data_IF_529416990942
#
_entry.id   IF_529416990942
#
_cell.length_a   1.000
_cell.length_b   1.000
_cell.length_c   1.000
_cell.angle_alpha   90.00
_cell.angle_beta   90.00
_cell.angle_gamma   90.00
#
_symmetry.space_group_name_H-M   'P 1'
#
loop_
_entity.id
_entity.type
_entity.pdbx_description
1 polymer ?
#
# COMPACT_ATOMS: atom_id res chain seq x y z
N UNK A 1 -16.10 -9.73 -57.10
CA UNK A 1 -16.07 -8.50 -55.57
C UNK A 1 -15.26 -7.29 -55.77
N UNK A 2 -15.65 -6.37 -55.59
CA UNK A 2 -15.12 -4.95 -55.36
C UNK A 2 -14.09 -4.69 -54.16
N UNK A 3 -13.09 -4.93 -54.66
CA UNK A 3 -12.13 -4.39 -53.68
C UNK A 3 -12.28 -3.17 -52.76
N UNK A 4 -12.55 -3.68 -51.56
CA UNK A 4 -12.50 -2.54 -50.05
C UNK A 4 -11.66 -1.43 -50.31
N UNK A 5 -11.70 -0.69 -51.00
CA UNK A 5 -11.17 0.75 -51.30
C UNK A 5 -10.37 1.15 -49.48
N UNK A 6 -9.11 0.78 -49.19
CA UNK A 6 -8.72 1.12 -47.98
C UNK A 6 -9.08 2.19 -47.75
N UNK A 7 -9.29 2.57 -46.77
CA UNK A 7 -9.58 4.18 -46.29
C UNK A 7 -7.96 4.81 -45.77
N UNK A 8 -8.08 6.12 -46.65
CA UNK A 8 -7.34 7.07 -46.26
C UNK A 8 -6.29 6.81 -45.01
N UNK A 9 -5.33 6.34 -44.62
CA UNK A 9 -4.50 6.40 -43.21
C UNK A 9 -4.14 7.73 -42.59
N UNK A 10 -4.57 8.41 -42.21
CA UNK A 10 -4.30 9.08 -41.24
C UNK A 10 -2.82 9.67 -41.50
N UNK A 11 -1.95 10.51 -41.34
CA UNK A 11 -0.98 10.49 -41.21
C UNK A 11 -0.43 11.62 -39.65
N UNK A 12 0.26 11.34 -39.12
CA UNK A 12 0.19 11.82 -37.63
C UNK A 12 1.74 12.08 -37.29
N UNK A 13 2.46 13.54 -36.92
CA UNK A 13 3.87 13.42 -36.88
C UNK A 13 4.54 12.58 -35.75
N UNK A 14 5.06 12.07 -36.00
CA UNK A 14 6.10 11.29 -35.22
C UNK A 14 6.18 11.77 -33.24
N UNK A 15 6.66 13.41 -33.43
CA UNK A 15 6.86 13.82 -32.37
C UNK A 15 5.17 14.13 -31.54
N UNK A 16 4.35 14.25 -32.12
CA UNK A 16 3.03 14.73 -31.40
C UNK A 16 2.55 13.34 -31.18
N UNK A 17 2.65 11.84 -31.46
CA UNK A 17 2.14 10.79 -31.33
C UNK A 17 3.20 10.28 -30.19
N UNK A 18 4.79 10.70 -29.99
CA UNK A 18 5.28 9.71 -28.78
C UNK A 18 5.31 10.77 -27.52
N UNK A 19 4.66 12.48 -27.62
CA UNK A 19 4.92 13.31 -26.76
C UNK A 19 3.20 12.47 -25.89
N UNK A 20 2.04 12.50 -26.95
CA UNK A 20 0.52 12.18 -26.09
C UNK A 20 0.75 10.63 -25.54
N UNK A 21 0.97 9.55 -26.63
CA UNK A 21 1.49 8.53 -26.37
C UNK A 21 2.30 8.09 -24.83
N UNK A 22 3.38 8.92 -24.76
CA UNK A 22 4.56 8.99 -23.24
C UNK A 22 3.19 9.77 -22.10
N UNK A 23 2.62 10.98 -22.99
CA UNK A 23 2.26 11.63 -21.33
C UNK A 23 1.10 10.55 -20.81
N UNK A 24 -0.18 9.63 -21.85
CA UNK A 24 -0.89 9.15 -21.55
C UNK A 24 -0.95 7.73 -20.40
N UNK A 25 0.48 6.82 -21.03
CA UNK A 25 1.40 6.32 -20.02
C UNK A 25 2.16 6.89 -19.12
N UNK A 26 2.60 8.09 -18.83
CA UNK A 26 2.73 8.99 -17.43
C UNK A 26 2.05 8.85 -16.35
N UNK A 27 0.85 9.18 -17.14
CA UNK A 27 -0.11 10.05 -16.39
C UNK A 27 -1.12 8.39 -15.51
N UNK A 28 -1.15 7.21 -16.29
CA UNK A 28 -1.49 6.08 -15.78
C UNK A 28 -0.82 5.62 -14.83
N UNK A 29 0.27 5.30 -14.91
CA UNK A 29 1.40 5.06 -14.25
C UNK A 29 1.14 5.49 -12.61
N UNK A 30 1.56 6.93 -12.91
CA UNK A 30 1.58 8.04 -11.76
C UNK A 30 0.04 7.88 -10.82
N UNK A 31 -1.19 7.44 -11.34
CA UNK A 31 -2.31 7.56 -10.90
C UNK A 31 -2.53 5.92 -10.78
N UNK A 32 -2.57 5.08 -11.46
CA UNK A 32 -2.99 4.35 -11.15
C UNK A 32 -2.01 2.73 -10.53
N UNK A 33 -0.60 3.20 -10.65
CA UNK A 33 -0.01 2.48 -10.31
C UNK A 33 1.13 2.74 -8.98
N UNK A 34 1.50 3.96 -8.88
CA UNK A 34 2.91 4.42 -8.06
C UNK A 34 2.58 5.26 -6.97
N UNK A 35 1.37 5.58 -7.10
CA UNK A 35 1.04 6.63 -6.04
C UNK A 35 -0.60 5.80 -5.36
N UNK A 36 -0.21 5.96 -3.57
CA UNK A 36 -1.35 5.68 -3.38
C UNK A 36 -2.32 6.89 -3.45
N UNK A 37 -4.08 6.74 -2.97
CA UNK A 37 -4.62 7.45 -2.78
C UNK A 37 -4.25 8.40 -1.38
N UNK A 38 -4.44 9.62 -0.97
CA UNK A 38 -4.28 9.90 0.38
C UNK A 38 -5.58 9.31 1.88
N UNK A 39 -6.55 9.35 0.79
CA UNK A 39 -7.97 8.89 1.34
C UNK A 39 -7.94 8.16 2.00
N UNK A 40 -7.22 6.47 1.46
CA UNK A 40 -7.61 5.37 1.58
C UNK A 40 -5.79 4.62 2.24
N UNK A 41 -4.60 5.33 1.70
CA UNK A 41 -3.37 4.93 1.67
C UNK A 41 -2.87 4.17 0.40
N UNK A 42 -4.31 3.43 -0.20
CA UNK A 42 -4.44 2.19 -0.88
C UNK A 42 -3.71 2.27 -2.12
N UNK A 43 -2.87 1.98 -3.06
CA UNK A 43 -2.54 1.87 -4.77
C UNK A 43 -3.84 1.34 -5.05
N UNK A 44 -4.59 1.20 -6.14
CA UNK A 44 -5.23 0.56 -6.84
C UNK A 44 -5.69 -0.78 -7.12
N UNK A 45 -3.82 -1.53 -7.38
CA UNK A 45 -4.15 -2.79 -6.60
C UNK A 45 -4.04 -3.50 -5.62
N UNK A 46 -3.97 -2.44 -4.40
CA UNK A 46 -4.10 -3.01 -3.02
C UNK A 46 -5.93 -2.83 -2.41
N UNK A 47 -6.67 -1.68 -3.28
CA UNK A 47 -7.69 -1.72 -2.78
C UNK A 47 -8.29 -2.34 -3.36
N UNK A 48 -8.63 -2.82 -4.56
CA UNK A 48 -9.51 -4.30 -5.49
C UNK A 48 -9.26 -5.32 -4.52
N UNK A 49 -8.21 -5.72 -3.96
CA UNK A 49 -7.50 -7.39 -3.35
C UNK A 49 -8.76 -6.87 -2.18
N UNK A 50 -8.30 -5.89 -1.24
CA UNK A 50 -9.05 -5.87 -0.06
C UNK A 50 -10.73 -5.40 -0.32
N UNK A 51 -11.34 -4.84 -1.89
CA UNK A 51 -12.56 -4.90 -1.90
C UNK A 51 -13.31 -6.42 -2.18
N UNK A 52 -12.28 -6.89 -3.63
CA UNK A 52 -12.83 -7.84 -3.29
C UNK A 52 -12.78 -9.33 -2.66
N UNK A 53 -11.86 -9.80 -1.81
CA UNK A 53 -11.83 -10.14 0.01
C UNK A 53 -13.31 -10.07 0.72
N UNK A 54 -13.52 -8.65 0.50
CA UNK A 54 -15.09 -8.05 1.42
C UNK A 54 -16.26 -9.11 0.72
N UNK A 55 -15.94 -9.04 -0.92
CA UNK A 55 -16.89 -9.18 -1.61
C UNK A 55 -17.01 -10.87 -1.40
N UNK A 56 -16.12 -11.66 -1.82
CA UNK A 56 -16.02 -12.99 -0.97
C UNK A 56 -16.74 -13.24 0.46
N UNK A 57 -16.45 -12.19 0.90
CA UNK A 57 -17.15 -12.63 2.77
C UNK A 57 -15.66 -12.90 3.39
N UNK A 58 -14.51 -12.33 3.35
CA UNK A 58 -13.42 -13.06 4.05
C UNK A 58 -13.03 -12.11 5.10
N UNK A 59 -14.14 -12.45 5.37
CA UNK A 59 -14.02 -11.39 7.29
C UNK A 59 -13.18 -12.37 8.19
N UNK A 60 -13.02 -11.09 9.10
CA UNK A 60 -12.13 -11.60 10.43
C UNK A 60 -12.49 -13.00 10.98
N UNK A 61 -13.49 -13.16 10.96
CA UNK A 61 -14.30 -14.34 11.51
C UNK A 61 -14.42 -15.41 10.69
N UNK A 62 -14.26 -15.27 9.10
CA UNK A 62 -14.54 -15.97 8.04
C UNK A 62 -13.03 -17.25 7.99
N UNK A 63 -13.36 -18.80 7.79
CA UNK A 63 -12.08 -19.06 7.27
C UNK A 63 -11.82 -18.69 6.05
N UNK A 64 -10.25 -18.90 6.37
CA UNK A 64 -9.22 -19.12 5.16
C UNK A 64 -9.71 -19.59 3.65
N UNK A 65 -9.57 -18.79 2.94
CA UNK A 65 -9.18 -19.85 1.43
C UNK A 65 -8.64 -19.68 0.93
N UNK A 66 -8.52 -20.49 0.00
CA UNK A 66 -7.22 -20.26 -1.06
C UNK A 66 -6.82 -19.09 -1.81
N UNK A 67 -5.55 -18.57 -1.94
CA UNK A 67 -4.74 -16.73 -2.17
C UNK A 67 -5.41 -17.09 -3.82
N UNK A 68 -5.51 -17.96 -4.61
CA UNK A 68 -5.82 -18.36 -6.03
C UNK A 68 -7.56 -17.81 -6.47
N UNK A 69 -8.04 -18.45 -5.30
CA UNK A 69 -9.73 -17.88 -5.30
C UNK A 69 -9.86 -16.59 -5.17
N UNK A 70 -9.10 -15.60 -4.55
CA UNK A 70 -9.47 -14.52 -4.44
C UNK A 70 -8.70 -13.92 -5.24
N UNK A 71 -7.30 -13.86 -6.26
CA UNK A 71 -6.61 -13.40 -7.04
C UNK A 71 -7.59 -13.57 -8.25
N UNK A 72 -8.12 -14.58 -8.81
CA UNK A 72 -8.66 -14.94 -9.96
C UNK A 72 -10.33 -13.75 -10.04
N UNK A 73 -10.56 -14.00 -8.71
CA UNK A 73 -12.06 -12.56 -8.25
C UNK A 73 -11.63 -11.07 -8.87
N UNK A 74 -10.26 -10.99 -8.42
CA UNK A 74 -9.72 -9.20 -8.51
C UNK A 74 -9.39 -9.53 -10.06
N UNK A 75 -8.50 -10.29 -10.56
CA UNK A 75 -8.56 -9.78 -12.15
C UNK A 75 -9.81 -9.89 -12.70
N UNK A 76 -10.28 -11.45 -12.48
CA UNK A 76 -11.78 -11.33 -13.70
C UNK A 76 -12.61 -10.32 -13.00
N UNK A 77 -12.67 -9.18 -11.81
CA UNK A 77 -13.87 -8.56 -11.89
C UNK A 77 -13.09 -6.71 -11.81
N UNK A 78 -12.00 -6.53 -11.60
CA UNK A 78 -11.44 -5.07 -11.46
C UNK A 78 -9.93 -4.76 -11.94
N UNK A 79 -9.06 -5.51 -11.75
CA UNK A 79 -7.52 -5.80 -12.44
C UNK A 79 -7.64 -6.32 -13.27
N UNK A 80 -7.00 -5.76 -14.86
CA UNK A 80 -7.17 -6.04 -15.66
C UNK A 80 -5.64 -6.44 -16.28
N UNK A 81 -4.17 -7.02 -14.89
CA UNK A 81 -3.18 -6.98 -15.13
C UNK A 81 -3.03 -8.22 -14.92
N UNK A 82 -1.71 -8.68 -14.33
CA UNK A 82 -0.66 -10.15 -14.09
C UNK A 82 -1.26 -10.63 -12.87
N UNK A 83 -1.63 -12.09 -13.11
CA UNK A 83 -2.04 -12.90 -11.39
C UNK A 83 -0.50 -12.36 -10.83
N UNK A 84 0.17 -12.39 -10.85
CA UNK A 84 2.13 -12.51 -10.36
C UNK A 84 2.11 -11.39 -9.49
N UNK A 85 1.64 -10.31 -10.46
CA UNK A 85 2.02 -8.40 -9.89
C UNK A 85 0.92 -8.48 -8.83
N UNK A 86 -0.02 -8.89 -9.09
CA UNK A 86 -1.73 -8.89 -8.34
C UNK A 86 -1.32 -10.14 -6.92
N UNK A 87 -0.72 -11.35 -6.77
CA UNK A 87 -0.35 -11.71 -5.74
C UNK A 87 0.71 -11.33 -5.13
N UNK A 88 1.76 -10.95 -5.73
CA UNK A 88 3.05 -10.47 -5.01
C UNK A 88 2.26 -8.93 -3.85
N UNK A 89 1.83 -7.88 -4.56
CA UNK A 89 0.66 -6.86 -3.70
C UNK A 89 0.16 -7.49 -2.20
N UNK A 90 -0.34 -8.81 -2.79
CA UNK A 90 -1.51 -9.34 -1.64
C UNK A 90 -0.45 -9.84 -0.19
N UNK A 91 0.54 -10.51 -1.14
CA UNK A 91 1.74 -10.96 -0.18
C UNK A 91 2.23 -9.75 0.58
N UNK A 92 2.79 -8.87 0.32
CA UNK A 92 3.57 -7.59 1.24
C UNK A 92 2.19 -7.37 1.96
N UNK A 93 1.01 -7.27 1.61
CA UNK A 93 0.24 -6.85 2.52
C UNK A 93 -0.62 -7.80 3.89
N UNK A 94 0.31 -9.08 4.05
CA UNK A 94 0.03 -9.93 4.60
C UNK A 94 1.44 -10.35 5.57
N UNK A 95 2.44 -9.71 4.80
CA UNK A 95 3.86 -9.68 5.81
C UNK A 95 3.57 -9.12 6.66
N UNK A 96 3.84 -9.22 8.25
CA UNK A 96 4.21 -8.64 9.59
C UNK A 96 5.51 -8.02 9.20
N UNK A 97 6.60 -8.15 8.93
CA UNK A 97 7.69 -7.67 9.04
C UNK A 97 7.86 -6.38 7.66
N UNK A 98 7.33 -6.53 6.68
CA UNK A 98 6.60 -5.46 5.40
C UNK A 98 5.58 -4.55 5.90
N UNK A 99 4.73 -4.79 6.12
CA UNK A 99 3.94 -3.96 6.45
C UNK A 99 2.98 -3.91 8.09
N UNK A 100 3.09 -2.49 8.65
CA UNK A 100 3.14 -1.97 10.01
C UNK A 100 1.40 -2.77 10.83
N UNK A 101 0.58 -2.35 9.90
CA UNK A 101 -0.55 -3.25 9.96
C UNK A 101 -1.10 -3.82 8.84
N UNK A 102 -0.50 -5.33 8.45
CA UNK A 102 -1.26 -6.28 7.69
C UNK A 102 -2.62 -5.97 7.31
N UNK A 103 -2.95 -6.00 6.29
CA UNK A 103 -4.36 -6.05 5.61
C UNK A 103 -5.15 -7.16 5.51
N UNK A 104 -4.02 -8.09 5.04
CA UNK A 104 -4.22 -9.72 5.26
C UNK A 104 -3.60 -10.60 6.51
N UNK A 105 -4.67 -11.39 6.67
CA UNK A 105 -4.26 -12.39 7.61
C UNK A 105 -4.28 -13.70 6.36
N UNK A 106 -2.75 -14.31 6.81
CA UNK A 106 -2.42 -15.20 5.92
C UNK A 106 -2.50 -16.78 6.45
N UNK A 107 -2.62 -17.78 5.76
CA UNK A 107 -2.13 -18.84 6.43
C UNK A 107 -1.17 -19.87 5.21
N UNK A 108 0.12 -20.65 5.64
CA UNK A 108 0.75 -21.08 4.26
C UNK A 108 2.09 -20.65 4.73
N UNK A 109 3.17 -20.71 3.99
CA UNK A 109 4.12 -20.02 3.72
C UNK A 109 4.11 -18.59 3.20
N UNK A 110 4.39 -17.54 3.68
CA UNK A 110 4.31 -16.03 3.47
C UNK A 110 5.63 -15.34 3.06
N UNK A 111 6.56 -16.16 2.90
CA UNK A 111 8.16 -15.60 3.11
C UNK A 111 8.16 -15.04 4.98
N UNK A 112 9.51 -14.91 4.81
CA UNK A 112 9.97 -14.77 6.19
C UNK A 112 10.54 -13.21 6.19
N UNK A 113 11.55 -12.90 7.50
CA UNK A 113 12.28 -11.48 7.24
C UNK A 113 13.54 -11.98 7.00
N UNK A 114 13.98 -13.06 6.35
CA UNK A 114 15.34 -13.49 5.89
C UNK A 114 15.55 -13.61 4.30
N UNK A 115 13.56 -13.79 3.97
CA UNK A 115 13.46 -13.83 2.50
C UNK A 115 12.24 -14.03 2.20
N UNK A 116 12.00 -12.49 2.19
CA UNK A 116 10.28 -11.81 1.91
C UNK A 116 9.80 -12.43 0.64
N UNK A 117 10.97 -12.98 -0.28
CA UNK A 117 10.49 -13.42 -1.52
C UNK A 117 9.99 -15.12 -1.75
N UNK A 118 10.55 -15.53 -0.96
CA UNK A 118 10.22 -17.39 -0.52
C UNK A 118 8.84 -17.44 0.04
N UNK A 119 8.36 -17.19 -0.72
CA UNK A 119 6.74 -17.15 -0.42
C UNK A 119 6.06 -18.29 -0.78
N UNK A 120 5.05 -18.94 -0.82
CA UNK A 120 4.72 -19.64 -1.63
C UNK A 120 3.86 -19.78 -2.62
N UNK A 121 3.90 -20.40 -3.65
CA UNK A 121 2.32 -20.02 -4.86
C UNK A 121 1.13 -19.93 -4.06
N UNK A 122 0.26 -19.44 -4.55
CA UNK A 122 -1.12 -19.04 -4.50
C UNK A 122 -2.51 -19.92 -4.01
N UNK A 123 -1.57 -21.28 -5.01
CA UNK A 123 -2.63 -22.23 -5.08
C UNK A 123 -2.04 -22.89 -3.25
N UNK A 124 -1.54 -22.40 -2.90
CA UNK A 124 -1.09 -23.49 -1.66
C UNK A 124 -1.38 -22.39 0.01
N UNK A 125 -1.09 -21.22 -0.66
CA UNK A 125 -1.70 -20.12 0.82
C UNK A 125 -3.20 -19.91 0.93
N UNK A 126 -3.56 -19.83 1.81
CA UNK A 126 -4.89 -19.26 2.29
C UNK A 126 -4.91 -17.94 2.90
N UNK A 127 -6.07 -17.17 2.75
CA UNK A 127 -5.79 -15.75 3.22
C UNK A 127 -6.86 -15.27 3.45
N UNK A 128 -7.31 -14.68 4.46
CA UNK A 128 -8.39 -13.76 4.75
C UNK A 128 -8.23 -12.49 5.02
N UNK A 129 -9.29 -11.62 5.45
CA UNK A 129 -9.19 -9.82 6.25
C UNK A 129 -8.68 -10.04 7.54
N UNK A 130 -7.58 -8.99 7.59
CA UNK A 130 -6.71 -9.14 8.67
C UNK A 130 -8.06 -7.92 9.90
N UNK A 131 -7.88 -8.34 11.11
CA UNK A 131 -8.68 -6.96 11.89
C UNK A 131 -8.84 -5.62 11.62
N UNK A 132 -7.27 -5.48 11.59
CA UNK A 132 -7.33 -3.97 10.89
C UNK A 132 -7.87 -3.46 10.04
N UNK A 133 -8.05 -4.15 8.43
CA UNK A 133 -8.65 -3.87 7.33
C UNK A 133 -10.37 -3.52 7.93
N UNK A 134 -10.89 -3.50 9.17
CA UNK A 134 -12.62 -3.02 9.28
C UNK A 134 -12.40 -1.30 9.36
N UNK A 135 -11.21 -0.58 9.86
CA UNK A 135 -11.01 0.67 9.43
C UNK A 135 -11.06 1.30 8.25
N UNK A 136 -10.92 0.05 6.86
CA UNK A 136 -10.82 0.51 5.79
C UNK A 136 -12.75 0.31 5.08
N UNK A 137 -13.05 -0.90 5.84
CA UNK A 137 -14.36 -1.64 4.83
C UNK A 137 -15.93 -1.27 5.91
N UNK A 138 -15.58 -0.86 6.95
CA UNK A 138 -17.19 -1.07 8.17
C UNK A 138 -17.91 -0.01 7.60
N UNK A 139 -18.12 1.05 6.95
CA UNK A 139 -18.56 2.06 6.52
C UNK A 139 -18.71 2.51 5.05
N UNK A 140 -18.38 1.00 4.13
CA UNK A 140 -18.24 1.12 2.67
C UNK A 140 -19.94 1.14 2.50
N UNK A 141 -20.68 0.06 2.80
CA UNK A 141 -21.93 0.41 2.14
C UNK A 141 -22.49 1.39 2.81
N UNK A 142 -21.97 2.14 3.22
CA UNK A 142 -23.40 3.40 4.15
C UNK A 142 -22.70 4.50 2.98
N UNK A 143 -23.04 4.69 1.48
CA UNK A 143 -23.14 5.57 0.90
C UNK A 143 -21.75 6.67 1.16
N UNK A 144 -20.89 6.47 2.10
CA UNK A 144 -19.77 6.89 2.22
C UNK A 144 -18.74 7.20 1.33
N UNK A 145 -18.72 6.14 -0.38
CA UNK A 145 -17.56 6.63 -1.37
C UNK A 145 -18.63 6.60 -2.90
N UNK A 146 -17.69 7.20 -3.61
CA UNK A 146 -18.02 7.01 -4.49
C UNK A 146 -17.20 6.07 -5.84
N UNK A 147 -18.72 5.34 -6.60
CA UNK A 147 -18.29 3.95 -7.32
C UNK A 147 -18.02 4.68 -8.83
N UNK A 148 -17.50 3.60 -9.47
CA UNK A 148 -17.07 4.01 -10.96
C UNK A 148 -17.47 2.43 -11.35
N UNK A 149 -17.81 2.36 -12.76
CA UNK A 149 -17.88 0.92 -13.68
C UNK A 149 -16.58 0.23 -13.47
N UNK A 150 -16.67 -1.09 -13.42
CA UNK A 150 -15.38 -1.65 -13.64
C UNK A 150 -14.76 -1.47 -15.31
N UNK A 151 -13.56 -2.26 -15.31
CA UNK A 151 -13.22 -1.93 -16.93
C UNK A 151 -13.69 -2.53 -17.61
N UNK A 152 -14.80 -3.62 -17.48
CA UNK A 152 -16.03 -3.84 -18.77
C UNK A 152 -17.51 -3.62 -18.66
N UNK A 153 -17.30 -2.91 -17.59
CA UNK A 153 -18.70 -1.91 -17.37
C UNK A 153 -19.96 -3.04 -16.15
N UNK A 154 -19.53 -4.46 -16.33
CA UNK A 154 -20.39 -5.15 -15.80
C UNK A 154 -21.02 -5.01 -14.41
N UNK A 155 -19.53 -4.25 -13.19
CA UNK A 155 -20.01 -3.94 -11.96
C UNK A 155 -19.43 -3.27 -11.61
N UNK A 156 -19.55 -2.39 -10.62
CA UNK A 156 -18.95 -1.11 -9.60
C UNK A 156 -17.95 -1.66 -8.77
N UNK A 157 -17.11 -0.37 -8.88
CA UNK A 157 -15.87 -0.63 -7.88
C UNK A 157 -15.98 0.82 -7.03
N UNK A 158 -15.51 0.62 -6.13
CA UNK A 158 -15.37 2.02 -5.27
C UNK A 158 -14.20 2.31 -5.79
N UNK A 159 -14.35 3.75 -5.54
CA UNK A 159 -13.37 4.68 -5.97
C UNK A 159 -11.98 5.21 -4.77
N UNK A 160 -12.65 4.75 -3.85
CA UNK A 160 -11.63 5.17 -2.64
C UNK A 160 -12.47 3.87 -1.49
N UNK A 161 -11.58 3.53 0.02
CA UNK A 161 -12.68 3.21 0.78
C UNK A 161 -13.16 4.02 1.97
N UNK A 162 -13.66 4.41 2.82
CA UNK A 162 -13.89 5.17 3.86
C UNK A 162 -12.88 4.72 5.32
N UNK A 163 -12.00 4.75 4.88
CA UNK A 163 -10.85 5.08 5.89
C UNK A 163 -11.02 5.50 6.96
N UNK A 164 -11.30 5.22 8.63
CA UNK A 164 -11.42 5.65 9.96
C UNK A 164 -10.33 6.06 10.25
N UNK A 165 -8.82 5.54 9.80
CA UNK A 165 -7.51 6.13 10.54
C UNK A 165 -7.17 6.81 8.70
N UNK A 166 -6.14 7.51 9.03
CA UNK A 166 -5.26 7.99 8.03
C UNK A 166 -4.16 6.88 8.13
N UNK A 167 -4.41 5.90 7.63
CA UNK A 167 -3.73 4.44 6.57
C UNK A 167 -2.17 4.68 6.23
N UNK A 168 -2.73 5.75 5.06
CA UNK A 168 -1.27 6.01 4.13
C UNK A 168 0.11 6.78 5.45
N UNK A 169 -0.44 6.92 6.41
CA UNK A 169 0.60 7.20 7.35
C UNK A 169 1.30 6.19 8.12
N UNK A 170 0.02 5.53 8.36
CA UNK A 170 0.17 4.16 9.88
C UNK A 170 1.22 3.10 8.75
N UNK A 171 0.49 2.74 7.59
CA UNK A 171 1.34 1.73 6.46
C UNK A 171 2.54 2.37 5.75
N UNK A 172 2.50 3.44 5.53
CA UNK A 172 2.90 3.95 4.60
C UNK A 172 3.16 2.98 3.29
N UNK A 173 3.83 3.75 2.24
CA UNK A 173 3.46 3.47 0.71
C UNK A 173 5.00 3.53 -0.27
N UNK A 174 5.34 2.81 -0.75
CA UNK A 174 6.52 2.77 -1.62
C UNK A 174 6.22 2.97 -2.88
N UNK A 175 6.83 3.52 -4.07
CA UNK A 175 6.14 3.45 -5.21
C UNK A 175 7.30 4.43 -6.42
N UNK A 176 7.39 3.81 -7.11
CA UNK A 176 8.07 4.78 -8.55
C UNK A 176 6.91 4.97 -9.58
N UNK A 177 6.79 5.86 -10.02
CA UNK A 177 6.36 6.49 -11.11
C UNK A 177 7.39 7.14 -12.40
N UNK A 178 7.29 7.87 -13.28
CA UNK A 178 7.33 8.45 -14.60
C UNK A 178 7.55 9.77 -13.84
N UNK A 179 8.86 9.78 -14.00
CA UNK A 179 9.52 11.07 -13.31
C UNK A 179 9.60 11.51 -12.11
N UNK A 180 8.83 10.39 -11.16
CA UNK A 180 8.32 11.06 -9.73
C UNK A 180 8.47 9.88 -8.60
N UNK A 181 8.52 9.48 -7.63
CA UNK A 181 8.80 8.70 -6.63
C UNK A 181 8.06 8.68 -5.45
N UNK A 182 7.36 7.91 -4.79
CA UNK A 182 6.79 8.44 -3.67
C UNK A 182 7.05 7.14 -2.47
N UNK A 183 8.05 7.61 -0.99
CA UNK A 183 8.27 6.74 0.10
C UNK A 183 7.96 7.22 1.29
N UNK A 184 7.06 6.95 1.74
CA UNK A 184 6.23 7.30 2.74
C UNK A 184 6.63 6.00 4.29
N UNK A 185 7.11 6.72 4.86
CA UNK A 185 7.45 5.46 6.08
C UNK A 185 5.87 5.13 6.73
N UNK A 186 6.07 4.14 7.67
CA UNK A 186 5.17 3.93 8.86
C UNK A 186 5.00 4.60 9.98
N UNK A 187 3.97 4.77 10.56
CA UNK A 187 4.40 5.56 11.89
C UNK A 187 3.27 4.91 12.67
N UNK A 188 3.47 5.03 14.15
CA UNK A 188 2.92 4.41 15.29
C UNK A 188 1.01 5.10 15.04
N UNK A 189 0.03 3.80 15.15
CA UNK A 189 -1.18 4.11 15.35
C UNK A 189 -1.80 5.09 16.18
N UNK A 190 -1.38 5.21 17.57
CA UNK A 190 -1.82 5.88 18.45
C UNK A 190 -1.26 7.71 18.39
N UNK A 191 0.08 7.42 18.26
CA UNK A 191 0.97 8.99 17.74
C UNK A 191 -0.10 9.52 16.99
N UNK A 192 -0.10 8.99 15.97
CA UNK A 192 -1.18 9.24 14.75
C UNK A 192 -2.33 9.89 14.93
N UNK A 193 -3.18 9.11 15.99
CA UNK A 193 -4.48 9.28 16.42
C UNK A 193 -4.21 10.78 17.15
N UNK A 194 -3.34 10.45 18.36
CA UNK A 194 -3.56 11.48 19.28
C UNK A 194 -2.77 13.11 18.37
N UNK A 195 -2.14 12.69 17.15
CA UNK A 195 -2.14 14.02 16.30
C UNK A 195 -3.19 14.44 15.51
N UNK A 196 -4.07 13.38 15.35
CA UNK A 196 -5.10 14.31 14.49
C UNK A 196 -6.23 14.58 15.88
N UNK A 197 -6.47 14.29 16.93
CA UNK A 197 -7.43 14.47 18.00
C UNK A 197 -6.97 16.19 18.15
N UNK A 198 -5.16 16.13 17.92
CA UNK A 198 -4.39 17.32 18.70
C UNK A 198 -5.41 18.95 17.41
N UNK A 199 -5.55 18.25 15.76
CA UNK A 199 -5.60 18.68 14.65
C UNK A 199 -7.33 19.40 14.95
N UNK A 200 -8.24 18.32 15.48
CA UNK A 200 -9.41 18.49 15.96
C UNK A 200 -9.91 19.53 16.86
N UNK A 201 -9.11 19.32 17.74
CA UNK A 201 -8.82 20.50 18.67
C UNK A 201 -8.45 21.55 18.58
N UNK A 202 -7.31 22.17 17.87
CA UNK A 202 -6.70 23.31 17.39
C UNK A 202 -6.31 22.99 15.95
N UNK A 203 -7.23 23.42 14.73
CA UNK A 203 -6.85 23.31 13.04
C UNK A 203 -5.64 24.00 12.75
N UNK A 204 -5.37 25.45 13.87
CA UNK A 204 -4.07 25.67 13.63
C UNK A 204 -2.63 25.54 14.13
N UNK A 205 -2.43 23.85 14.78
CA UNK A 205 -1.40 23.44 15.61
C UNK A 205 -0.60 23.16 14.49
N UNK A 206 1.41 24.19 14.70
CA UNK A 206 1.92 24.10 13.63
C UNK A 206 2.26 22.59 13.69
N UNK A 207 3.34 21.82 12.91
CA UNK A 207 4.05 21.00 12.53
C UNK A 207 4.81 20.35 13.62
N UNK A 208 5.52 21.59 14.33
CA UNK A 208 6.54 21.11 15.68
C UNK A 208 5.43 20.55 17.06
N UNK A 209 4.07 21.47 16.99
CA UNK A 209 2.95 20.52 18.04
C UNK A 209 2.58 19.72 17.80
N UNK A 210 2.48 19.18 16.52
CA UNK A 210 2.23 17.67 15.93
C UNK A 210 2.97 16.95 16.43
N UNK A 211 4.11 16.64 16.13
CA UNK A 211 5.01 16.33 16.36
C UNK A 211 5.98 16.36 17.93
N UNK A 212 5.27 17.24 18.68
CA UNK A 212 5.10 16.68 20.20
C UNK A 212 4.41 14.83 20.52
N UNK A 213 3.16 14.46 19.85
CA UNK A 213 2.38 13.49 19.61
C UNK A 213 3.11 12.47 18.59
N UNK A 214 3.79 12.78 17.27
CA UNK A 214 4.66 11.82 16.45
C UNK A 214 5.99 11.61 17.05
N UNK A 215 6.44 10.49 17.12
CA UNK A 215 7.80 10.84 17.49
C UNK A 215 8.57 10.59 16.60
N UNK A 216 8.52 9.82 15.63
CA UNK A 216 8.85 9.30 14.24
C UNK A 216 8.24 8.50 13.33
N UNK A 217 9.15 7.71 12.54
CA UNK A 217 8.21 6.28 11.85
C UNK A 217 8.45 5.21 13.05
N UNK A 218 7.85 4.56 12.67
CA UNK A 218 7.34 3.24 13.54
C UNK A 218 7.49 1.99 12.60
N UNK A 219 8.37 1.41 12.73
CA UNK A 219 9.04 0.01 11.43
C UNK A 219 8.19 -1.09 12.04
N UNK A 220 8.22 -2.07 11.71
CA UNK A 220 7.41 -3.36 12.08
C UNK A 220 9.13 -4.15 12.37
N UNK A 221 9.69 -3.59 13.32
CA UNK A 221 11.24 -3.92 13.63
C UNK A 221 11.32 -3.73 15.02
N UNK A 222 12.00 -4.23 16.01
CA UNK A 222 12.57 -3.28 16.99
C UNK A 222 14.08 -2.97 17.28
N UNK A 223 14.52 -2.59 15.62
CA UNK A 223 15.41 -1.83 15.59
C UNK A 223 15.73 -0.52 15.80
N UNK A 224 16.20 0.46 16.21
CA UNK A 224 16.65 1.72 16.47
C UNK A 224 16.48 2.83 15.48
N UNK A 225 15.74 3.53 15.92
CA UNK A 225 16.38 4.50 14.71
C UNK A 225 17.11 5.62 15.49
N UNK A 226 18.60 5.91 14.78
CA UNK A 226 19.46 6.04 14.94
C UNK A 226 19.46 8.02 14.70
N UNK A 227 18.49 8.32 13.78
CA UNK A 227 18.77 9.56 12.93
C UNK A 227 18.01 10.78 14.62
N UNK A 228 18.79 11.70 14.39
CA UNK A 228 18.66 13.20 15.35
C UNK A 228 17.07 13.08 15.36
N UNK A 229 16.15 14.20 16.73
CA UNK A 229 14.97 14.40 16.29
C UNK A 229 14.84 15.79 15.67
N UNK A 230 15.50 16.44 15.88
CA UNK A 230 15.76 17.25 14.87
C UNK A 230 15.72 17.36 13.22
N UNK A 231 16.61 16.41 12.62
CA UNK A 231 16.54 15.71 11.33
C UNK A 231 15.06 15.07 11.36
N UNK A 232 14.90 14.74 12.16
CA UNK A 232 13.28 13.95 12.18
C UNK A 232 12.28 15.02 11.59
N UNK A 233 12.19 16.28 12.55
CA UNK A 233 11.54 17.27 12.60
C UNK A 233 11.72 18.20 11.14
N UNK A 234 13.00 18.01 10.51
CA UNK A 234 13.08 18.88 9.23
C UNK A 234 12.15 18.02 8.07
N UNK A 235 12.54 16.88 8.25
CA UNK A 235 11.64 16.04 7.00
C UNK A 235 10.46 15.55 7.01
N UNK A 236 9.87 16.33 8.55
CA UNK A 236 8.27 16.62 8.36
C UNK A 236 8.22 17.98 8.23
N UNK A 237 8.59 18.45 8.45
CA UNK A 237 8.77 20.17 8.02
C UNK A 237 8.56 20.26 6.14
N UNK A 238 9.61 19.45 5.47
CA UNK A 238 10.13 19.63 3.79
C UNK A 238 9.64 18.74 2.86
N UNK A 239 8.88 17.88 3.90
CA UNK A 239 8.29 15.98 2.83
C UNK A 239 9.30 14.94 2.89
N UNK A 240 10.98 15.37 3.09
CA UNK A 240 11.94 15.14 2.29
C UNK A 240 13.13 14.51 3.09
N UNK A 241 13.59 13.16 3.05
CA UNK A 241 14.64 13.47 4.32
C UNK A 241 15.23 11.83 4.09
N UNK A 242 15.87 11.48 4.46
CA UNK A 242 16.10 10.19 5.08
C UNK A 242 16.54 9.94 6.19
N UNK A 243 15.71 8.64 7.08
CA UNK A 243 15.82 7.92 8.58
C UNK A 243 16.44 6.75 8.65
N UNK A 244 17.66 6.85 9.31
CA UNK A 244 18.74 5.82 9.60
C UNK A 244 18.24 4.63 10.94
N UNK A 245 18.58 3.71 10.25
CA UNK A 245 18.52 2.39 11.66
C UNK A 245 19.74 2.23 11.99
N UNK A 246 19.40 1.43 12.84
CA UNK A 246 20.34 0.59 13.47
C UNK A 246 20.25 -0.63 14.44
N UNK A 247 20.61 -2.21 13.91
CA UNK A 247 20.21 -2.98 14.78
C UNK A 247 20.65 -3.38 16.19
N UNK A 248 19.89 -3.78 17.08
CA UNK A 248 19.99 -3.70 18.43
C UNK A 248 21.04 -4.83 18.66
N UNK A 249 21.61 -4.67 19.44
CA UNK A 249 22.95 -5.73 19.97
C UNK A 249 23.09 -5.60 21.56
N UNK A 250 23.38 -6.53 22.09
CA UNK A 250 23.95 -6.97 23.25
C UNK A 250 25.53 -7.59 23.67
N UNK A 251 26.43 -7.20 24.04
CA UNK A 251 27.79 -7.79 24.46
C UNK A 251 27.51 -9.11 25.31
N UNK A 252 27.50 -10.45 25.04
CA UNK A 252 27.57 -11.72 25.92
C UNK A 252 28.98 -12.02 26.11
N UNK A 253 29.98 -12.18 26.39
CA UNK A 253 31.37 -12.38 26.72
C UNK A 253 31.69 -11.96 25.71
N UNK A 254 33.05 -12.56 25.02
CA UNK A 254 33.19 -12.41 23.51
C UNK A 254 32.31 -12.56 22.47
N UNK A 255 31.22 -12.56 22.51
CA UNK A 255 30.44 -12.89 21.41
C UNK A 255 28.98 -11.14 21.59
N UNK A 256 28.79 -10.74 20.06
CA UNK A 256 28.10 -10.10 19.81
C UNK A 256 26.66 -10.80 19.59
N UNK A 257 25.77 -10.37 20.14
CA UNK A 257 24.32 -11.16 19.89
C UNK A 257 23.50 -9.98 19.29
N UNK A 258 22.64 -10.01 18.27
CA UNK A 258 22.12 -9.08 17.47
C UNK A 258 20.63 -9.82 17.94
N UNK A 259 19.72 -8.51 18.56
CA UNK A 259 18.54 -8.81 19.15
C UNK A 259 17.62 -8.51 17.93
N UNK A 260 17.53 -7.23 17.14
CA UNK A 260 16.64 -6.99 16.17
C UNK A 260 17.27 -6.37 14.76
N UNK A 261 16.73 -7.17 13.95
CA UNK A 261 17.33 -6.66 12.35
C UNK A 261 16.63 -5.58 11.85
N UNK A 262 17.21 -4.85 10.52
CA UNK A 262 16.56 -3.80 10.52
C UNK A 262 15.33 -4.24 9.82
N UNK A 263 14.37 -2.92 9.14
CA UNK A 263 13.15 -3.09 8.53
C UNK A 263 13.49 -3.28 6.79
N UNK A 264 13.52 -4.09 6.14
CA UNK A 264 14.05 -4.45 4.47
C UNK A 264 15.51 -5.12 4.49
N UNK A 265 15.76 -5.31 5.72
CA UNK A 265 17.02 -6.14 5.79
C UNK A 265 17.66 -7.64 5.82
N UNK A 266 17.75 -8.37 5.17
CA UNK A 266 17.81 -9.68 4.80
C UNK A 266 18.75 -10.14 5.28
#
# INVERSE_FOLDING_TARGET
>A
MPLVQSAPLERIPFAAFAEHSYLNYSMYVIMDRALPALADGLKPVQRRIVYAMSELGLNVTAKYKKSARTIGDVLGKFHPHGDTACYEAMVLMAQPFSLRYPLVDGQGNWGSQDDPKSFAAMRYTEARLSRFTQVLLSELGQGTVEWVPNFDGTLLEPTRLPARLPTVLLNGASGIAVGMATDLLPHNLREVVSACVRLLENSRSSIDQLCEHIQGPDFPTAAEIVTPREDILEIYRTGTGSVKHRAVWEPKRETLYIGAALSGFW
#
